data_IF_155985073645
#
_entry.id   IF_155985073645
#
_cell.length_a   1.000
_cell.length_b   1.000
_cell.length_c   1.000
_cell.angle_alpha   90.00
_cell.angle_beta   90.00
_cell.angle_gamma   90.00
#
_symmetry.space_group_name_H-M   'P 1'
#
loop_
_entity.id
_entity.type
_entity.pdbx_description
1 polymer ?
#
# COMPACT_ATOMS: atom_id res chain seq x y z
N UNK A 1 5.01 31.38 -31.24
CA UNK A 1 3.68 31.26 -30.77
C UNK A 1 4.16 30.98 -29.35
N UNK A 2 2.97 31.61 -28.77
CA UNK A 2 3.10 31.28 -27.44
C UNK A 2 3.62 29.55 -26.95
N UNK A 3 4.25 29.64 -26.00
CA UNK A 3 4.88 28.28 -24.77
C UNK A 3 3.99 26.97 -24.90
N UNK A 4 3.13 28.12 -24.57
CA UNK A 4 1.80 27.14 -24.21
C UNK A 4 1.12 25.69 -25.10
N UNK A 5 0.89 26.30 -27.15
CA UNK A 5 0.57 26.40 -28.15
C UNK A 5 1.72 25.05 -28.41
N UNK A 6 2.99 25.53 -28.25
CA UNK A 6 3.93 23.97 -28.49
C UNK A 6 4.14 23.24 -27.31
N UNK A 7 3.95 23.02 -26.05
CA UNK A 7 3.32 21.83 -25.20
C UNK A 7 2.15 21.34 -25.49
N UNK A 8 1.27 21.93 -25.68
CA UNK A 8 -0.05 21.41 -26.39
C UNK A 8 -0.09 20.47 -27.68
N UNK A 9 0.60 21.01 -28.57
CA UNK A 9 1.03 20.59 -29.73
C UNK A 9 1.91 18.49 -29.33
N UNK A 10 3.04 19.24 -28.27
CA UNK A 10 3.96 18.04 -27.92
C UNK A 10 2.91 17.14 -27.03
N UNK A 11 1.91 17.28 -26.40
CA UNK A 11 0.93 16.76 -25.84
C UNK A 11 0.18 15.68 -26.84
N UNK A 12 -0.53 16.34 -27.60
CA UNK A 12 -1.11 15.58 -28.64
C UNK A 12 -0.51 14.77 -29.50
N UNK A 13 0.49 15.25 -29.93
CA UNK A 13 1.72 13.96 -30.83
C UNK A 13 2.09 12.82 -29.49
N UNK A 14 2.19 13.15 -28.45
CA UNK A 14 2.42 11.86 -27.32
C UNK A 14 1.34 10.85 -27.02
N UNK A 15 -0.12 11.91 -26.94
CA UNK A 15 -1.17 11.10 -26.77
C UNK A 15 -1.58 10.15 -27.77
N UNK A 16 -1.55 10.54 -28.89
CA UNK A 16 -1.72 10.16 -30.41
C UNK A 16 -1.22 8.73 -30.41
N UNK A 17 0.35 8.93 -29.82
CA UNK A 17 1.10 7.56 -30.19
C UNK A 17 0.81 6.63 -28.95
N UNK A 18 0.46 6.92 -27.96
CA UNK A 18 -0.09 6.30 -26.76
C UNK A 18 -1.67 4.91 -27.47
N UNK A 19 -2.27 6.06 -28.01
CA UNK A 19 -3.51 5.25 -28.60
C UNK A 19 -3.33 4.13 -29.54
N UNK A 20 -2.43 4.76 -30.49
CA UNK A 20 -1.93 4.01 -31.59
C UNK A 20 -1.11 2.79 -31.49
N UNK A 21 -0.16 3.03 -30.64
CA UNK A 21 0.70 1.72 -30.51
C UNK A 21 0.52 1.00 -29.40
N UNK A 22 -0.45 1.33 -28.05
CA UNK A 22 -0.94 1.01 -26.77
C UNK A 22 0.49 1.22 -26.12
N UNK A 23 0.57 0.70 -24.90
CA UNK A 23 1.73 0.77 -23.56
C UNK A 23 2.92 0.15 -24.47
N UNK A 24 3.87 1.06 -24.53
CA UNK A 24 4.90 0.42 -25.23
C UNK A 24 5.87 0.06 -24.03
N UNK A 25 6.32 -1.32 -23.78
CA UNK A 25 7.05 -1.36 -22.69
C UNK A 25 9.04 -1.02 -23.20
N UNK A 26 8.79 -0.02 -23.10
CA UNK A 26 10.48 0.83 -23.24
C UNK A 26 10.51 2.54 -22.83
N UNK A 27 9.31 3.34 -22.65
CA UNK A 27 9.83 4.38 -21.68
C UNK A 27 10.34 4.37 -20.57
N UNK A 28 11.57 4.07 -20.77
CA UNK A 28 12.71 4.25 -19.50
C UNK A 28 12.25 5.23 -18.48
N UNK A 29 11.74 5.66 -17.79
CA UNK A 29 12.04 6.63 -16.30
C UNK A 29 13.00 5.46 -15.38
N UNK A 30 14.44 4.69 -16.42
CA UNK A 30 15.28 4.35 -15.78
C UNK A 30 15.80 5.63 -15.09
N UNK A 31 15.71 5.48 -13.69
CA UNK A 31 16.04 5.63 -12.78
C UNK A 31 16.95 4.05 -12.72
N UNK A 32 18.16 3.96 -12.58
CA UNK A 32 18.79 2.52 -12.64
C UNK A 32 18.28 2.13 -11.71
N UNK A 33 17.51 0.83 -12.04
CA UNK A 33 17.27 -0.08 -10.78
C UNK A 33 18.78 -0.16 -11.02
N UNK A 34 19.02 -0.76 -9.44
CA UNK A 34 20.32 -0.82 -9.14
C UNK A 34 20.43 -2.24 -9.40
N UNK A 35 21.33 -2.54 -10.47
CA UNK A 35 22.00 -3.80 -11.74
C UNK A 35 22.46 -4.79 -10.21
N UNK A 36 21.69 -5.72 -10.11
CA UNK A 36 22.49 -6.55 -8.91
C UNK A 36 24.03 -6.65 -9.23
N UNK A 37 24.75 -6.13 -9.33
CA UNK A 37 26.15 -5.88 -10.03
C UNK A 37 27.34 -7.36 -9.19
N UNK A 38 26.71 -7.62 -8.13
CA UNK A 38 27.01 -9.34 -7.67
C UNK A 38 25.83 -10.08 -7.13
N UNK A 39 25.79 -11.14 -7.88
CA UNK A 39 24.82 -12.31 -7.16
C UNK A 39 25.06 -12.30 -5.77
N UNK A 40 24.51 -12.44 -5.11
CA UNK A 40 24.84 -12.52 -3.12
C UNK A 40 25.24 -13.92 -3.44
N UNK A 41 26.45 -14.21 -2.76
CA UNK A 41 27.51 -15.27 -2.84
C UNK A 41 26.54 -16.01 -1.67
N UNK A 42 25.88 -17.51 -2.49
CA UNK A 42 25.29 -18.52 -1.78
C UNK A 42 26.56 -19.09 -0.47
N UNK A 43 27.57 -19.08 -0.42
CA UNK A 43 28.30 -19.40 0.95
C UNK A 43 27.95 -18.54 2.14
N UNK A 44 27.92 -16.90 2.03
CA UNK A 44 27.51 -16.45 2.96
C UNK A 44 26.24 -16.26 3.55
N UNK A 45 25.08 -17.00 2.84
CA UNK A 45 23.88 -17.15 2.83
C UNK A 45 23.35 -18.28 3.98
N UNK A 46 23.44 -17.81 5.71
CA UNK A 46 23.51 -18.73 6.86
C UNK A 46 22.16 -19.21 6.21
N UNK A 47 22.13 -20.92 6.42
CA UNK A 47 20.94 -21.31 6.32
C UNK A 47 19.88 -21.27 7.65
N UNK A 48 18.92 -20.41 7.17
CA UNK A 48 17.56 -20.52 8.81
C UNK A 48 17.63 -21.55 9.71
N UNK A 49 17.95 -21.53 10.95
CA UNK A 49 17.74 -22.61 11.67
C UNK A 49 16.38 -23.08 11.57
N UNK A 50 15.80 -24.17 11.60
CA UNK A 50 14.58 -24.82 11.64
C UNK A 50 14.48 -24.90 12.95
N UNK A 51 13.49 -24.17 13.47
CA UNK A 51 12.97 -23.95 14.76
C UNK A 51 12.18 -24.72 14.82
N UNK A 52 11.81 -26.27 16.26
CA UNK A 52 10.97 -26.83 15.46
C UNK A 52 9.84 -26.73 16.67
N UNK A 53 10.09 -25.58 17.72
CA UNK A 53 8.62 -25.18 18.88
C UNK A 53 9.59 -23.86 18.78
N UNK A 54 8.65 -22.68 18.93
CA UNK A 54 8.99 -21.32 19.40
C UNK A 54 7.39 -20.95 20.28
N UNK A 55 7.59 -19.97 21.10
CA UNK A 55 6.79 -20.21 21.94
C UNK A 55 6.74 -18.24 21.56
N UNK A 56 6.87 -17.77 20.50
CA UNK A 56 6.73 -16.65 19.67
C UNK A 56 5.67 -16.56 18.65
N UNK A 57 4.49 -15.62 19.56
CA UNK A 57 3.52 -15.20 18.72
C UNK A 57 3.77 -14.10 17.80
N UNK A 58 3.40 -13.61 16.30
CA UNK A 58 3.81 -12.74 15.57
C UNK A 58 2.35 -12.50 15.17
N UNK A 59 2.35 -11.09 15.49
CA UNK A 59 0.74 -10.64 14.96
C UNK A 59 1.16 -9.33 13.66
N UNK A 60 0.64 -9.51 12.67
CA UNK A 60 0.67 -8.59 11.44
C UNK A 60 -0.81 -7.88 11.09
N UNK A 61 -0.61 -6.78 11.53
CA UNK A 61 -2.42 -5.68 11.09
C UNK A 61 -1.88 -4.70 9.69
N UNK A 62 -2.96 -4.65 9.04
CA UNK A 62 -2.38 -3.52 7.54
C UNK A 62 -4.31 -3.23 7.50
N UNK A 63 -4.06 -1.81 7.10
CA UNK A 63 -5.56 -1.00 7.02
C UNK A 63 -5.16 -1.12 5.23
N UNK A 64 -6.16 -1.14 4.06
CA UNK A 64 -6.78 -1.29 3.17
C UNK A 64 -7.60 0.07 2.94
N UNK A 65 -7.70 0.77 1.82
CA UNK A 65 -8.75 1.65 1.65
C UNK A 65 -9.15 2.12 0.43
N UNK A 66 -10.37 1.73 0.12
CA UNK A 66 -11.50 1.85 -0.96
C UNK A 66 -12.24 3.25 -0.87
N UNK A 67 -11.96 3.89 -2.10
CA UNK A 67 -12.74 5.29 -2.74
C UNK A 67 -14.08 4.87 -2.88
N UNK A 68 -15.18 4.84 -2.20
CA UNK A 68 -16.48 4.45 -2.80
C UNK A 68 -17.26 5.24 -3.22
N UNK A 69 -17.02 6.89 -3.10
CA UNK A 69 -17.40 8.23 -3.79
C UNK A 69 -16.76 9.49 -3.55
N UNK A 70 -16.59 10.18 -4.58
CA UNK A 70 -15.45 11.40 -4.97
C UNK A 70 -15.84 12.70 -4.71
N UNK A 71 -15.82 13.89 -4.51
CA UNK A 71 -16.14 14.73 -5.26
C UNK A 71 -15.07 16.01 -4.75
N UNK A 72 -15.68 17.51 -5.52
CA UNK A 72 -14.32 18.29 -5.38
C UNK A 72 -13.52 18.51 -3.50
N UNK A 73 -15.01 18.52 -2.79
CA UNK A 73 -14.32 18.97 -1.52
C UNK A 73 -15.14 17.98 -0.42
N UNK A 74 -15.38 16.90 -1.06
CA UNK A 74 -15.55 15.67 0.07
C UNK A 74 -15.46 14.20 -1.33
N UNK A 75 -15.38 13.57 0.17
CA UNK A 75 -15.35 11.70 -0.40
C UNK A 75 -15.57 10.92 1.07
N UNK A 76 -16.36 9.58 0.19
CA UNK A 76 -16.51 8.20 1.06
C UNK A 76 -15.53 7.41 0.86
N UNK A 77 -15.10 6.45 2.36
CA UNK A 77 -14.02 5.48 1.86
C UNK A 77 -14.72 4.51 2.85
N UNK A 78 -13.98 3.56 2.29
CA UNK A 78 -14.19 2.36 2.91
C UNK A 78 -12.82 1.87 3.18
N UNK A 79 -12.70 1.33 4.99
CA UNK A 79 -11.28 1.03 4.96
C UNK A 79 -11.28 -0.13 6.13
N UNK A 80 -10.83 -1.11 5.61
CA UNK A 80 -10.59 -2.58 5.80
C UNK A 80 -8.84 -2.56 6.43
N UNK A 81 -9.39 -2.64 7.91
CA UNK A 81 -8.34 -3.29 8.64
C UNK A 81 -8.22 -5.06 8.44
N UNK A 82 -7.22 -5.15 8.40
CA UNK A 82 -7.35 -7.11 8.25
C UNK A 82 -5.62 -7.55 9.51
N UNK A 83 -5.83 -8.78 10.32
CA UNK A 83 -4.83 -9.22 11.18
C UNK A 83 -4.57 -10.55 10.61
N UNK A 84 -3.55 -11.03 10.60
CA UNK A 84 -2.98 -12.40 10.81
C UNK A 84 -2.21 -12.64 12.00
N UNK A 85 -2.62 -13.51 13.02
CA UNK A 85 -1.82 -13.82 14.24
C UNK A 85 -1.42 -15.82 14.01
N UNK A 86 0.23 -15.56 14.49
CA UNK A 86 0.26 -16.75 14.25
C UNK A 86 1.17 -17.31 15.37
N UNK A 87 0.68 -18.43 15.97
CA UNK A 87 0.82 -19.29 17.31
C UNK A 87 1.23 -20.35 17.30
N UNK A 88 2.12 -21.31 17.56
CA UNK A 88 2.40 -22.70 17.67
C UNK A 88 1.98 -22.95 16.01
N UNK A 89 2.60 -22.48 15.08
CA UNK A 89 2.00 -22.42 13.76
C UNK A 89 0.69 -22.60 13.34
N UNK A 90 -0.41 -22.61 14.33
CA UNK A 90 -1.65 -22.18 13.67
C UNK A 90 -1.88 -20.43 13.63
N UNK A 91 -2.69 -20.27 12.47
CA UNK A 91 -2.66 -18.92 11.74
C UNK A 91 -3.94 -19.08 12.12
N UNK A 92 -4.13 -17.35 12.61
CA UNK A 92 -5.84 -17.14 12.86
C UNK A 92 -5.53 -15.75 12.01
N UNK A 93 -6.48 -15.41 11.76
CA UNK A 93 -6.89 -13.68 10.55
C UNK A 93 -8.59 -13.46 10.55
N UNK A 94 -8.73 -11.95 10.32
CA UNK A 94 -9.86 -11.80 10.53
C UNK A 94 -9.38 -10.48 9.80
N UNK A 95 -10.82 -9.53 9.47
CA UNK A 95 -10.96 -7.75 9.55
C UNK A 95 -11.54 -7.37 10.09
N UNK A 96 -11.99 -6.05 10.19
CA UNK A 96 -12.77 -5.24 10.67
C UNK A 96 -12.92 -4.26 9.34
N UNK A 97 -14.72 -3.78 8.78
CA UNK A 97 -14.76 -2.54 8.08
C UNK A 97 -15.39 -1.57 8.85
N UNK A 98 -15.23 -0.09 8.09
CA UNK A 98 -15.73 1.25 8.85
C UNK A 98 -15.72 1.78 7.08
N UNK A 99 -16.59 2.27 7.43
CA UNK A 99 -17.13 3.31 6.97
C UNK A 99 -16.91 4.85 6.97
N UNK A 100 -16.02 5.75 6.03
CA UNK A 100 -15.61 6.91 6.51
C UNK A 100 -15.77 8.00 5.67
N UNK A 101 -15.89 9.49 5.94
CA UNK A 101 -16.66 10.27 5.14
C UNK A 101 -15.89 11.90 5.69
N UNK A 102 -15.01 12.58 4.72
CA UNK A 102 -13.99 13.65 5.04
C UNK A 102 -14.93 14.88 4.22
N UNK A 103 -15.19 16.03 5.04
CA UNK A 103 -15.08 17.40 3.65
C UNK A 103 -13.52 18.21 4.03
N UNK A 104 -13.02 18.08 2.89
CA UNK A 104 -11.64 19.06 2.47
C UNK A 104 -11.40 19.01 1.34
N UNK A 105 -10.04 19.60 1.11
CA UNK A 105 -9.38 19.71 -0.02
C UNK A 105 -8.53 18.09 -0.31
N UNK A 106 -7.76 18.05 -1.18
CA UNK A 106 -7.17 16.79 -1.37
C UNK A 106 -5.86 16.87 -0.63
N UNK A 107 -5.31 17.82 -0.04
CA UNK A 107 -4.12 17.53 0.99
C UNK A 107 -4.54 16.48 2.61
N UNK A 108 -5.78 17.78 2.66
CA UNK A 108 -6.53 17.20 3.67
C UNK A 108 -7.34 15.86 4.14
N UNK A 109 -7.56 15.21 3.03
CA UNK A 109 -8.12 14.15 2.62
C UNK A 109 -6.95 13.26 2.75
N UNK A 110 -6.11 13.69 2.08
CA UNK A 110 -4.89 12.66 2.14
C UNK A 110 -4.03 12.35 3.60
N UNK A 111 -4.33 13.68 4.50
CA UNK A 111 -3.45 13.56 5.61
C UNK A 111 -4.69 13.00 6.53
N UNK A 112 -5.94 13.03 6.82
CA UNK A 112 -7.04 12.33 7.26
C UNK A 112 -7.18 10.87 7.08
N UNK A 113 -7.01 10.22 5.82
CA UNK A 113 -7.16 8.70 5.85
C UNK A 113 -5.67 7.92 6.14
N UNK A 114 -4.83 8.54 6.11
CA UNK A 114 -3.45 8.19 6.47
C UNK A 114 -3.65 8.34 8.28
N UNK A 115 -3.98 9.06 8.93
CA UNK A 115 -4.56 9.29 10.20
C UNK A 115 -5.61 8.31 10.43
N UNK A 116 -6.17 8.15 9.66
CA UNK A 116 -7.50 6.75 10.07
C UNK A 116 -7.03 5.48 10.15
N UNK A 117 -6.11 5.35 9.10
CA UNK A 117 -5.61 4.16 8.84
C UNK A 117 -4.58 3.74 9.80
N UNK A 118 -3.45 4.41 10.48
CA UNK A 118 -2.81 4.08 11.40
C UNK A 118 -3.93 3.58 12.61
N UNK A 119 -4.69 4.52 13.29
CA UNK A 119 -5.27 4.31 14.00
C UNK A 119 -6.27 2.60 13.84
N UNK A 120 -6.54 2.71 12.94
CA UNK A 120 -7.85 1.59 13.18
C UNK A 120 -6.89 0.21 12.98
N UNK A 121 -5.07 0.63 12.72
CA UNK A 121 -4.57 -0.64 13.16
C UNK A 121 -4.08 -0.97 13.91
N UNK A 122 -4.07 0.39 14.97
CA UNK A 122 -3.55 0.27 16.06
C UNK A 122 -4.15 -0.17 17.19
N UNK A 123 -5.91 0.30 16.98
CA UNK A 123 -6.81 0.04 17.65
C UNK A 123 -7.10 -1.74 17.52
N UNK A 124 -6.87 -1.92 16.14
CA UNK A 124 -7.06 -3.87 16.39
C UNK A 124 -5.98 -4.38 16.64
N UNK A 125 -4.75 -3.95 16.69
CA UNK A 125 -3.54 -4.77 16.97
C UNK A 125 -4.10 -4.43 18.92
N UNK A 126 -4.27 -3.41 19.62
CA UNK A 126 -4.56 -3.57 21.24
C UNK A 126 -5.68 -4.65 21.22
N UNK A 127 -6.94 -4.41 20.68
CA UNK A 127 -7.73 -5.33 20.50
C UNK A 127 -7.70 -7.00 20.82
N UNK A 128 -6.53 -7.23 19.60
CA UNK A 128 -5.83 -8.64 19.69
C UNK A 128 -5.05 -8.93 20.61
N UNK A 129 -4.33 -7.95 21.47
CA UNK A 129 -3.35 -8.02 22.37
C UNK A 129 -3.99 -8.11 23.88
N UNK A 130 -5.29 -7.74 23.71
CA UNK A 130 -6.17 -7.69 25.15
C UNK A 130 -6.87 -8.89 25.27
N UNK A 131 -8.02 -8.78 24.33
CA UNK A 131 -8.47 -10.26 24.37
C UNK A 131 -7.56 -11.54 24.70
N UNK A 132 -6.86 -11.59 24.47
CA UNK A 132 -5.67 -12.82 24.87
C UNK A 132 -5.30 -13.10 26.54
N UNK A 133 -5.57 -11.33 26.94
CA UNK A 133 -4.74 -11.40 28.60
C UNK A 133 -6.21 -11.74 29.84
N UNK A 134 -7.33 -12.13 28.81
CA UNK A 134 -8.40 -13.15 29.74
C UNK A 134 -8.75 -14.53 29.76
#
# INVERSE_FOLDING_TARGET
MSKIQADLFDLKIKLKSYVDKGRQLGFSDLKQQPLIVSKPDTAKIKPLKKIKQSNSRFLAVDCSTRTLKRAHNWGIYLMRVAYASVENRKVTWGYDESIVSTVGDRRHRSNFLIDRRLQLESEMALKLLHEESS
#
